data_IF_000258275033
#
_entry.id   IF_000258275033
#
_cell.length_a   1.000
_cell.length_b   1.000
_cell.length_c   1.000
_cell.angle_alpha   90.00
_cell.angle_beta   90.00
_cell.angle_gamma   90.00
#
_symmetry.space_group_name_H-M   'P 1'
#
loop_
_entity.id
_entity.type
_entity.pdbx_description
1 polymer ?
#
# COMPACT_ATOMS: atom_id res chain seq x y z
N UNK A 1 -6.94 4.49 -9.60
CA UNK A 1 -5.89 3.53 -9.19
C UNK A 1 -5.61 2.53 -8.35
N UNK A 2 -4.50 2.10 -9.15
CA UNK A 2 -4.00 1.14 -8.39
C UNK A 2 -3.60 1.75 -6.88
N UNK A 3 -4.62 1.32 -5.71
CA UNK A 3 -4.55 1.87 -4.46
C UNK A 3 -2.46 1.93 -4.14
N UNK A 4 -2.43 2.77 -3.48
CA UNK A 4 -0.92 2.46 -2.56
C UNK A 4 -1.74 2.02 -1.25
N UNK A 5 -0.24 1.21 -0.54
CA UNK A 5 -0.64 1.15 0.73
C UNK A 5 0.41 0.89 0.69
N UNK A 6 0.84 0.99 2.44
CA UNK A 6 1.79 0.55 3.21
C UNK A 6 1.89 -0.67 4.21
N UNK A 7 3.17 -1.10 4.26
CA UNK A 7 3.33 -2.03 4.87
C UNK A 7 4.03 -2.43 6.11
N UNK A 8 3.14 -3.04 7.24
CA UNK A 8 3.81 -2.87 8.60
C UNK A 8 4.43 -4.20 8.80
N UNK A 9 5.12 -4.01 9.67
CA UNK A 9 5.59 -5.27 10.15
C UNK A 9 5.16 -5.54 12.00
N UNK A 10 4.86 -6.27 12.34
CA UNK A 10 3.83 -6.51 13.80
C UNK A 10 5.36 -5.87 15.04
N UNK A 11 6.28 -6.39 14.45
CA UNK A 11 7.90 -6.18 15.76
C UNK A 11 7.63 -4.54 15.75
N UNK A 12 7.21 -3.38 14.80
CA UNK A 12 7.28 -2.31 15.37
C UNK A 12 5.70 -1.39 15.00
N UNK A 13 5.86 -0.45 15.81
CA UNK A 13 4.47 0.79 16.09
C UNK A 13 4.71 1.44 14.74
N UNK A 14 6.11 1.57 14.36
CA UNK A 14 6.73 3.26 13.86
C UNK A 14 7.03 2.98 12.61
N UNK A 15 7.72 1.81 12.07
CA UNK A 15 8.59 0.94 11.04
C UNK A 15 7.94 0.57 9.50
N UNK A 16 7.91 1.12 7.97
CA UNK A 16 7.23 0.65 7.11
C UNK A 16 8.64 0.28 6.07
N UNK A 17 8.02 -0.60 5.70
CA UNK A 17 8.37 -1.23 4.48
C UNK A 17 8.92 -0.14 3.27
N UNK A 18 10.26 0.04 3.18
CA UNK A 18 10.91 0.94 1.84
C UNK A 18 11.79 -0.38 0.70
N UNK A 19 11.54 1.17 -0.17
CA UNK A 19 13.02 0.51 -0.78
C UNK A 19 13.85 1.71 -0.76
N UNK A 20 14.51 1.35 0.05
CA UNK A 20 16.59 2.04 -0.16
C UNK A 20 17.21 1.56 -0.60
N UNK A 21 18.23 1.88 -1.42
CA UNK A 21 19.49 2.01 -2.41
C UNK A 21 19.54 0.45 -3.23
N UNK A 22 17.97 -0.26 -3.21
CA UNK A 22 17.61 -1.07 -4.13
C UNK A 22 17.22 -2.25 -3.35
N UNK A 23 17.18 -2.48 -1.83
CA UNK A 23 16.55 -3.41 -0.87
C UNK A 23 15.58 -2.79 0.04
N UNK A 24 14.55 -3.80 0.21
CA UNK A 24 13.43 -3.95 1.29
C UNK A 24 14.16 -3.76 2.34
N UNK A 25 13.91 -2.70 3.23
CA UNK A 25 14.27 -2.66 4.56
C UNK A 25 13.11 -1.87 5.53
N UNK A 26 13.12 -2.02 6.55
CA UNK A 26 12.38 -1.21 7.61
C UNK A 26 12.83 0.00 7.46
N UNK A 27 11.80 1.25 7.40
CA UNK A 27 12.41 2.84 7.38
C UNK A 27 11.36 3.35 8.88
N UNK A 28 11.80 4.80 9.20
CA UNK A 28 10.87 5.71 9.99
C UNK A 28 9.29 5.47 9.13
N UNK A 29 8.37 5.59 9.59
CA UNK A 29 7.27 6.08 8.67
C UNK A 29 7.00 7.16 8.56
N UNK A 30 7.44 7.77 7.28
CA UNK A 30 7.09 9.01 6.48
C UNK A 30 5.82 9.07 5.10
N UNK A 31 4.89 9.34 5.55
CA UNK A 31 3.94 8.83 4.89
C UNK A 31 4.05 9.85 3.60
N UNK A 32 5.03 10.75 3.12
CA UNK A 32 5.24 11.73 2.23
C UNK A 32 6.35 11.15 1.36
N UNK A 33 7.05 9.42 2.06
CA UNK A 33 8.03 8.79 1.44
C UNK A 33 7.67 7.88 0.19
N UNK A 34 7.51 8.43 -1.01
CA UNK A 34 7.13 7.70 -2.27
C UNK A 34 7.59 5.93 -1.95
N UNK A 35 9.35 6.03 -1.88
CA UNK A 35 9.85 4.78 -1.11
C UNK A 35 9.00 3.66 -0.01
N UNK A 36 8.03 4.37 0.61
CA UNK A 36 7.43 3.65 1.50
C UNK A 36 6.04 3.19 1.23
N UNK A 37 5.34 3.61 -0.26
CA UNK A 37 4.37 3.40 -0.27
C UNK A 37 4.88 2.22 -1.80
N UNK A 38 3.41 0.90 -1.78
CA UNK A 38 3.33 0.35 -2.66
C UNK A 38 2.20 -0.18 -3.75
N UNK A 39 1.91 -0.38 -4.54
CA UNK A 39 0.76 -1.20 -5.18
C UNK A 39 0.92 -3.01 -5.25
N UNK A 40 -0.72 -2.85 -4.54
CA UNK A 40 -0.94 -4.28 -4.48
C UNK A 40 -1.56 -4.75 -5.60
N UNK A 41 -1.09 -5.11 -6.84
CA UNK A 41 -1.51 -5.68 -8.18
C UNK A 41 -2.10 -7.09 -8.30
N UNK A 42 -3.29 -6.80 -7.98
CA UNK A 42 -4.82 -8.04 -8.01
C UNK A 42 -4.49 -8.75 -9.23
N UNK A 43 -4.06 -8.31 -10.52
CA UNK A 43 -4.52 -8.91 -11.34
C UNK A 43 -3.88 -10.34 -12.37
N UNK A 44 -3.35 -10.60 -11.06
CA UNK A 44 -3.03 -12.46 -10.95
C UNK A 44 -4.35 -13.21 -10.64
N UNK A 45 -4.46 -12.52 -9.45
CA UNK A 45 -5.18 -12.97 -8.14
C UNK A 45 -6.72 -13.78 -8.40
N UNK A 46 -6.86 -13.38 -9.62
CA UNK A 46 -8.45 -14.07 -10.54
C UNK A 46 -8.24 -15.67 -11.26
N UNK A 47 -7.04 -16.16 -11.37
CA UNK A 47 -6.40 -17.21 -11.84
C UNK A 47 -5.33 -17.97 -11.67
N UNK A 48 -4.87 -17.55 -10.22
CA UNK A 48 -3.18 -17.87 -9.54
C UNK A 48 -3.54 -17.90 -7.89
N UNK A 49 -3.43 -19.22 -7.44
CA UNK A 49 -3.90 -19.19 -5.72
C UNK A 49 -2.43 -19.77 -5.13
N UNK A 50 -2.25 -19.98 -3.81
CA UNK A 50 -1.58 -20.91 -3.42
C UNK A 50 -2.60 -21.67 -3.18
N UNK A 51 -1.53 -23.17 -2.21
CA UNK A 51 -2.44 -24.05 -2.01
C UNK A 51 -3.67 -24.56 -1.23
N UNK A 52 -3.57 -22.88 -0.64
CA UNK A 52 -5.03 -22.71 0.57
C UNK A 52 -5.81 -22.16 -0.17
N UNK A 53 -5.67 -21.83 -1.92
CA UNK A 53 -6.76 -21.02 -2.38
C UNK A 53 -6.81 -19.43 -1.98
N UNK A 54 -5.65 -18.85 -1.60
CA UNK A 54 -5.39 -17.80 -1.32
C UNK A 54 -5.10 -16.44 -2.62
N UNK A 55 -5.69 -15.41 -3.45
CA UNK A 55 -5.60 -15.17 -4.58
C UNK A 55 -3.64 -14.14 -4.52
N UNK A 56 -3.11 -14.50 -5.94
CA UNK A 56 -2.11 -14.01 -6.10
C UNK A 56 -1.80 -12.54 -5.77
N UNK A 57 -0.84 -11.82 -5.22
CA UNK A 57 -0.69 -10.46 -5.77
C UNK A 57 1.42 -10.09 -6.10
N UNK A 58 1.28 -8.86 -6.40
CA UNK A 58 2.34 -8.34 -6.67
C UNK A 58 2.74 -7.23 -5.74
N UNK A 59 3.64 -7.30 -5.44
CA UNK A 59 3.82 -5.55 -4.56
C UNK A 59 4.72 -4.71 -5.64
N UNK A 60 4.44 -3.57 -5.65
CA UNK A 60 5.79 -2.55 -6.44
C UNK A 60 5.53 -1.67 -6.20
N UNK A 61 6.78 -1.11 -5.54
CA UNK A 61 7.55 0.13 -5.48
C UNK A 61 6.81 1.37 -6.52
N UNK A 62 6.25 2.00 -5.28
CA UNK A 62 5.58 3.64 -6.04
C UNK A 62 6.84 4.60 -6.87
N UNK A 63 7.80 4.50 -5.82
CA UNK A 63 9.31 5.21 -6.19
C UNK A 63 9.68 4.42 -7.52
N UNK A 64 9.80 3.36 -7.26
CA UNK A 64 10.94 2.63 -8.54
C UNK A 64 10.26 1.87 -9.34
N UNK A 65 9.16 1.34 -9.08
CA UNK A 65 8.49 0.74 -10.22
C UNK A 65 8.70 -0.54 -10.17
N UNK A 66 9.74 -1.27 -9.16
CA UNK A 66 10.36 -2.71 -8.78
C UNK A 66 9.29 -3.49 -8.04
N UNK A 67 9.12 -4.93 -8.61
CA UNK A 67 8.22 -5.91 -7.70
C UNK A 67 9.58 -6.67 -6.62
N UNK A 68 8.87 -6.75 -5.73
CA UNK A 68 9.66 -7.94 -4.56
C UNK A 68 9.30 -8.88 -5.51
N UNK A 69 10.32 -9.45 -5.20
CA UNK A 69 11.06 -11.08 -5.92
C UNK A 69 11.31 -11.74 -4.98
N UNK A 70 11.19 -12.96 -5.29
CA UNK A 70 11.77 -14.33 -4.13
C UNK A 70 13.26 -14.35 -4.17
N UNK A 71 13.64 -14.54 -3.29
CA UNK A 71 15.24 -15.24 -3.06
C UNK A 71 15.24 -16.79 -3.17
N UNK A 72 16.45 -16.92 -2.93
CA UNK A 72 17.02 -18.42 -3.04
C UNK A 72 16.41 -19.53 -1.93
N UNK A 73 15.42 -18.65 -0.91
CA UNK A 73 15.15 -19.54 0.03
C UNK A 73 15.24 -19.33 1.59
N UNK A 74 15.76 -20.26 2.28
CA UNK A 74 15.73 -19.88 3.65
C UNK A 74 17.03 -18.58 4.19
N UNK A 75 16.46 -17.65 5.03
CA UNK A 75 17.39 -16.61 5.51
C UNK A 75 18.20 -15.79 4.21
N UNK A 76 17.28 -15.70 2.98
CA UNK A 76 17.88 -15.05 2.03
C UNK A 76 17.03 -13.60 2.15
N UNK A 77 17.86 -12.52 1.33
CA UNK A 77 17.12 -11.39 1.43
C UNK A 77 15.90 -11.12 0.42
N UNK A 78 14.82 -10.70 0.36
CA UNK A 78 14.07 -10.42 -0.43
C UNK A 78 14.81 -9.24 -1.62
N UNK A 79 14.67 -9.66 -3.12
CA UNK A 79 14.97 -8.95 -3.98
C UNK A 79 13.88 -8.03 -4.47
N UNK A 80 14.42 -6.75 -5.34
CA UNK A 80 13.29 -6.22 -5.73
C UNK A 80 13.98 -6.14 -7.36
N UNK A 81 12.96 -6.42 -8.25
CA UNK A 81 13.21 -6.68 -9.84
C UNK A 81 12.01 -5.43 -10.41
N UNK A 82 12.96 -4.68 -12.18
CA UNK A 82 11.56 -4.23 -12.77
C UNK A 82 10.39 -5.43 -13.07
N UNK A 83 9.52 -4.61 -12.79
CA UNK A 83 8.05 -5.09 -13.05
C UNK A 83 7.70 -4.96 -14.69
N UNK A 84 7.13 -6.29 -15.29
CA UNK A 84 6.76 -5.97 -16.43
C UNK A 84 5.24 -6.68 -16.41
N UNK A 85 4.07 -6.05 -16.15
CA UNK A 85 3.06 -6.93 -15.95
C UNK A 85 2.33 -7.74 -17.35
N UNK A 86 3.07 -7.13 -18.64
CA UNK A 86 2.78 -7.74 -19.69
C UNK A 86 3.48 -8.83 -20.00
N UNK A 87 2.92 -10.18 -20.49
CA UNK A 87 3.58 -11.66 -21.05
C UNK A 87 3.66 -12.60 -20.25
N UNK A 88 4.60 -13.31 -20.18
CA UNK A 88 5.00 -14.47 -19.31
C UNK A 88 4.83 -14.07 -17.57
N UNK A 89 3.96 -14.72 -16.94
CA UNK A 89 4.06 -14.58 -15.07
C UNK A 89 5.28 -15.21 -14.85
N UNK A 90 6.10 -14.02 -14.41
CA UNK A 90 7.12 -14.75 -13.52
C UNK A 90 6.62 -14.49 -11.92
N UNK A 91 6.22 -15.28 -11.65
CA UNK A 91 5.44 -16.33 -10.33
C UNK A 91 6.05 -15.97 -9.06
N UNK A 92 7.62 -15.80 -9.56
CA UNK A 92 8.79 -15.38 -8.83
C UNK A 92 8.23 -13.94 -7.47
N UNK A 93 7.75 -12.89 -8.49
CA UNK A 93 7.04 -11.44 -7.92
C UNK A 93 5.83 -11.82 -7.28
N UNK A 94 5.33 -12.83 -7.17
CA UNK A 94 3.81 -13.44 -6.88
C UNK A 94 3.99 -13.78 -5.55
N UNK A 95 2.77 -13.21 -4.60
CA UNK A 95 2.68 -13.57 -2.70
C UNK A 95 1.13 -13.55 -2.74
N UNK A 96 1.25 -14.18 -1.73
CA UNK A 96 -0.16 -14.37 -1.07
C UNK A 96 -0.49 -13.66 0.45
N UNK A 97 -1.57 -13.44 1.18
CA UNK A 97 -1.74 -13.32 2.31
C UNK A 97 -2.49 -14.38 3.21
N UNK A 98 -2.50 -15.29 4.12
CA UNK A 98 -2.73 -16.04 4.37
C UNK A 98 -4.55 -15.55 5.09
N UNK A 99 -5.66 -16.32 4.81
CA UNK A 99 -6.96 -15.72 4.96
C UNK A 99 -7.11 -15.08 6.10
N UNK A 100 -6.37 -16.25 7.43
CA UNK A 100 -6.84 -15.53 8.47
C UNK A 100 -6.09 -14.46 9.60
N UNK A 101 -6.80 -13.74 10.41
CA UNK A 101 -6.29 -12.43 10.65
C UNK A 101 -5.50 -12.90 11.74
N UNK A 102 -4.39 -12.90 12.26
CA UNK A 102 -3.46 -12.78 13.40
C UNK A 102 -4.13 -11.55 14.53
N UNK A 103 -5.13 -11.35 14.26
CA UNK A 103 -5.32 -9.72 15.23
C UNK A 103 -4.66 -8.11 14.60
N UNK A 104 -5.46 -7.25 14.86
CA UNK A 104 -5.38 -5.70 14.04
C UNK A 104 -4.74 -5.49 12.66
N UNK A 105 -5.60 -6.67 11.79
CA UNK A 105 -5.33 -6.76 10.29
C UNK A 105 -3.75 -7.24 9.99
N UNK A 106 -3.39 -7.84 10.69
CA UNK A 106 -2.04 -8.76 10.85
C UNK A 106 -2.03 -9.86 10.06
N UNK A 107 -1.22 -10.44 9.09
CA UNK A 107 -1.47 -11.50 8.36
C UNK A 107 -0.08 -11.86 8.00
N UNK A 108 0.13 -13.24 7.66
CA UNK A 108 1.26 -13.51 7.06
C UNK A 108 1.02 -13.70 5.72
N UNK A 109 2.76 -12.95 4.94
CA UNK A 109 3.18 -13.17 3.54
C UNK A 109 4.29 -13.77 3.23
N UNK A 110 3.73 -14.42 2.09
CA UNK A 110 4.25 -15.78 1.75
C UNK A 110 4.23 -16.14 0.11
N UNK A 111 5.60 -16.78 -0.25
CA UNK A 111 5.80 -17.60 -1.89
C UNK A 111 4.22 -17.49 -2.30
N UNK A 112 3.86 -17.60 -3.35
CA UNK A 112 2.84 -17.67 -3.86
C UNK A 112 3.00 -19.41 -4.10
N UNK A 113 3.94 -19.75 -4.63
CA UNK A 113 4.20 -20.80 -5.17
C UNK A 113 5.14 -22.20 -4.08
N UNK A 114 5.54 -21.25 -3.16
CA UNK A 114 5.85 -22.35 -1.44
C UNK A 114 5.70 -21.47 -0.31
N UNK A 115 4.59 -22.19 0.34
CA UNK A 115 4.15 -21.12 1.37
C UNK A 115 4.90 -21.81 2.70
N UNK A 116 6.16 -22.06 2.52
CA UNK A 116 7.22 -22.53 3.87
C UNK A 116 8.37 -21.25 3.91
N UNK A 117 8.09 -20.36 2.93
CA UNK A 117 8.61 -19.20 2.75
C UNK A 117 8.24 -18.11 3.00
N UNK A 118 8.37 -17.45 3.93
CA UNK A 118 7.18 -16.05 4.59
C UNK A 118 8.45 -14.98 4.42
N UNK A 119 7.49 -13.50 5.11
CA UNK A 119 8.28 -12.70 4.80
C UNK A 119 8.67 -12.38 6.13
N UNK A 120 10.07 -12.06 6.73
CA UNK A 120 10.40 -11.68 8.29
C UNK A 120 11.60 -10.87 8.21
N UNK A 121 11.37 -9.99 9.03
CA UNK A 121 12.27 -8.95 9.17
C UNK A 121 13.50 -9.12 10.34
N UNK A 122 14.61 -9.20 9.59
CA UNK A 122 15.69 -9.55 9.78
C UNK A 122 16.10 -9.37 11.27
N UNK A 123 16.61 -10.18 11.81
CA UNK A 123 16.57 -9.86 13.15
C UNK A 123 15.68 -9.64 14.33
N UNK A 124 14.32 -9.12 13.93
CA UNK A 124 13.53 -7.91 14.31
C UNK A 124 12.97 -8.49 15.56
N UNK A 125 13.25 -9.05 16.61
CA UNK A 125 12.94 -10.26 17.61
C UNK A 125 13.93 -9.10 18.33
N UNK A 126 13.37 -8.90 19.66
CA UNK A 126 13.82 -8.32 21.05
C UNK A 126 14.98 -8.69 21.44
N UNK A 127 15.13 -10.16 21.16
CA UNK A 127 16.23 -10.95 22.19
C UNK A 127 17.51 -10.29 21.21
N UNK A 128 17.44 -9.60 19.78
CA UNK A 128 18.61 -8.97 18.87
C UNK A 128 18.52 -7.70 18.64
N UNK A 129 17.57 -6.88 19.40
CA UNK A 129 17.01 -5.38 19.92
C UNK A 129 15.96 -5.20 18.69
N UNK A 130 15.48 -5.77 18.64
CA UNK A 130 13.81 -6.11 17.80
C UNK A 130 13.93 -5.02 16.16
N UNK A 131 13.07 -4.99 15.30
CA UNK A 131 13.25 -4.14 14.66
C UNK A 131 13.65 -2.88 14.64
N UNK A 132 14.69 -2.04 13.70
CA UNK A 132 15.09 -0.96 13.56
C UNK A 132 14.98 -0.51 12.07
N UNK A 133 15.35 0.96 11.90
CA UNK A 133 16.00 1.55 11.08
C UNK A 133 16.77 0.39 10.14
N UNK A 134 16.63 0.12 8.47
CA UNK A 134 17.82 -1.07 7.73
C UNK A 134 17.36 -2.33 8.41
N UNK A 135 16.80 -2.72 9.11
CA UNK A 135 16.46 -4.00 8.97
C UNK A 135 15.61 -4.65 7.85
N UNK A 136 16.05 -5.59 7.10
CA UNK A 136 16.19 -6.41 5.85
C UNK A 136 14.68 -7.03 5.76
N UNK A 137 14.08 -6.92 4.77
CA UNK A 137 13.37 -8.15 4.52
C UNK A 137 13.64 -9.41 3.82
N UNK A 138 13.95 -10.62 4.66
CA UNK A 138 14.58 -12.17 4.12
C UNK A 138 13.11 -12.99 4.07
N UNK A 139 13.50 -13.92 3.35
CA UNK A 139 12.65 -15.04 3.40
C UNK A 139 13.11 -15.86 5.06
N UNK A 140 12.30 -16.66 5.17
CA UNK A 140 12.15 -17.11 6.83
C UNK A 140 11.22 -18.17 6.43
N UNK A 141 11.50 -19.47 7.64
CA UNK A 141 10.76 -20.21 7.65
C UNK A 141 9.66 -19.96 9.18
N UNK A 142 8.44 -19.97 9.07
CA UNK A 142 7.25 -19.74 9.99
C UNK A 142 7.39 -20.14 11.13
N UNK A 143 7.78 -19.11 12.27
CA UNK A 143 7.97 -19.48 13.35
C UNK A 143 7.11 -18.96 14.59
N UNK A 144 6.24 -18.20 13.90
CA UNK A 144 4.61 -17.24 15.24
C UNK A 144 6.19 -16.06 15.62
N UNK A 145 6.89 -15.27 15.20
CA UNK A 145 7.28 -14.36 15.71
C UNK A 145 6.85 -12.83 15.22
N UNK A 146 6.73 -12.17 15.87
CA UNK A 146 6.13 -10.80 15.32
C UNK A 146 6.77 -10.11 14.24
N UNK A 147 7.98 -10.35 13.86
CA UNK A 147 8.88 -10.22 12.67
C UNK A 147 8.22 -10.69 11.78
N UNK A 148 7.22 -11.80 11.57
CA UNK A 148 7.15 -12.30 10.66
C UNK A 148 5.78 -11.59 10.14
N UNK A 149 4.35 -11.02 11.04
CA UNK A 149 3.56 -10.85 10.79
C UNK A 149 3.33 -9.63 10.24
N UNK A 150 2.78 -8.88 9.56
CA UNK A 150 2.91 -8.01 8.60
C UNK A 150 1.39 -7.89 8.02
N UNK A 151 0.90 -6.43 7.98
CA UNK A 151 -0.09 -5.75 7.91
C UNK A 151 -0.10 -4.19 6.72
N UNK A 152 -0.79 -4.87 5.61
CA UNK A 152 -0.98 -3.99 3.87
C UNK A 152 -2.01 -2.74 4.25
N UNK A 153 -1.74 -1.84 4.24
CA UNK A 153 -2.71 -0.62 4.82
C UNK A 153 -3.07 0.25 3.77
N UNK A 154 -4.23 0.16 2.79
CA UNK A 154 -4.53 1.36 2.42
C UNK A 154 -4.08 2.63 2.81
N UNK A 155 -3.56 3.39 2.26
CA UNK A 155 -3.26 4.94 2.22
C UNK A 155 -4.22 5.40 1.66
N UNK A 156 -4.51 7.00 3.04
CA UNK A 156 -5.91 7.64 2.32
C UNK A 156 -5.46 9.30 2.23
N UNK A 157 -4.34 9.35 1.76
CA UNK A 157 -3.73 10.64 1.75
C UNK A 157 -3.83 11.13 0.37
N UNK A 158 -4.20 12.27 0.14
CA UNK A 158 -4.10 12.79 -1.94
C UNK A 158 -2.69 13.55 -1.36
N UNK A 159 -2.41 13.43 -2.70
CA UNK A 159 -0.84 14.10 -2.71
C UNK A 159 -0.93 14.71 -3.88
N UNK A 160 -0.15 15.73 -4.25
CA UNK A 160 0.16 16.56 -5.55
C UNK A 160 1.47 15.90 -6.22
N UNK A 161 1.14 15.27 -7.21
CA UNK A 161 2.10 14.37 -8.18
C UNK A 161 2.22 15.74 -9.55
N UNK A 162 3.52 15.68 -10.14
CA UNK A 162 3.73 16.15 -11.50
C UNK A 162 2.82 15.68 -12.23
N UNK A 163 1.92 16.39 -13.49
CA UNK A 163 1.41 15.59 -14.42
C UNK A 163 2.43 15.23 -15.29
N UNK A 164 2.19 14.18 -15.57
CA UNK A 164 3.14 13.44 -16.80
C UNK A 164 2.29 13.10 -17.80
N UNK A 165 2.01 13.74 -19.06
CA UNK A 165 0.77 13.69 -19.63
C UNK A 165 1.24 12.53 -20.25
N UNK A 166 1.83 11.68 -21.10
CA UNK A 166 2.70 10.28 -21.65
C UNK A 166 2.21 9.40 -20.67
N UNK A 167 1.87 9.38 -19.33
CA UNK A 167 1.56 8.65 -18.31
C UNK A 167 0.38 9.05 -17.50
N UNK A 168 -0.96 7.87 -18.39
CA UNK A 168 -2.09 7.76 -17.63
C UNK A 168 -1.93 6.68 -16.42
N UNK A 169 -1.51 7.67 -15.31
CA UNK A 169 -1.92 7.23 -13.87
C UNK A 169 -3.09 7.85 -13.51
N UNK A 170 -3.90 6.53 -13.59
CA UNK A 170 -5.59 6.52 -12.80
C UNK A 170 -5.71 7.03 -11.50
N UNK A 171 -4.69 6.97 -11.00
CA UNK A 171 -4.87 7.89 -9.63
C UNK A 171 -5.08 9.40 -9.79
N UNK A 172 -4.83 10.14 -10.84
CA UNK A 172 -4.94 11.15 -11.48
C UNK A 172 -6.13 11.74 -12.15
N UNK A 173 -7.19 10.30 -12.49
CA UNK A 173 -8.27 10.83 -12.56
C UNK A 173 -9.47 10.48 -11.68
N UNK A 174 -9.88 12.20 -11.46
CA UNK A 174 -11.40 12.16 -10.55
C UNK A 174 -12.53 12.48 -11.56
N UNK A 175 -13.24 12.14 -11.23
CA UNK A 175 -15.12 12.20 -12.02
C UNK A 175 -15.55 13.12 -10.57
N UNK A 176 -16.46 14.08 -11.08
CA UNK A 176 -17.15 15.39 -10.63
C UNK A 176 -18.91 14.57 -10.58
N UNK A 177 -19.16 14.40 -9.41
CA UNK A 177 -20.87 14.28 -9.88
C UNK A 177 -22.14 15.23 -10.19
N UNK A 178 -22.65 14.97 -9.41
CA UNK A 178 -24.35 15.74 -10.11
C UNK A 178 -23.98 16.87 -9.43
N UNK A 179 -24.26 18.39 -9.14
CA UNK A 179 -24.46 19.10 -8.38
C UNK A 179 -25.23 18.47 -7.33
N UNK A 180 -24.96 19.62 -5.88
CA UNK A 180 -25.44 19.18 -4.67
C UNK A 180 -26.26 20.29 -4.41
N UNK A 181 -26.23 21.62 -4.80
CA UNK A 181 -26.61 22.79 -4.33
C UNK A 181 -25.40 23.91 -4.13
N UNK A 182 -25.90 25.15 -4.73
CA UNK A 182 -24.71 25.94 -5.10
C UNK A 182 -23.66 25.73 -5.68
N UNK A 183 -24.18 24.98 -6.81
CA UNK A 183 -22.32 24.52 -7.73
C UNK A 183 -21.49 23.74 -6.85
N UNK A 184 -21.92 22.94 -5.78
CA UNK A 184 -21.08 22.55 -5.09
C UNK A 184 -21.30 20.35 -5.73
N UNK A 185 -20.07 19.86 -5.45
CA UNK A 185 -20.21 18.66 -5.86
C UNK A 185 -19.55 17.85 -5.74
N UNK A 186 -19.47 16.43 -4.96
CA UNK A 186 -18.13 15.69 -4.86
C UNK A 186 -17.29 15.12 -5.75
N UNK A 187 -16.27 15.01 -5.59
CA UNK A 187 -15.20 14.75 -6.64
C UNK A 187 -14.13 12.91 -6.03
N UNK A 188 -14.84 12.19 -7.00
CA UNK A 188 -14.89 10.74 -6.92
C UNK A 188 -13.25 10.45 -7.61
N UNK A 189 -12.72 9.31 -6.82
CA UNK A 189 -11.92 8.93 -7.74
C UNK A 189 -12.69 7.78 -8.80
N UNK A 190 -11.64 7.79 -9.76
CA UNK A 190 -12.61 6.87 -11.01
C UNK A 190 -12.35 5.81 -10.88
N UNK A 191 -11.41 5.25 -10.07
CA UNK A 191 -11.17 3.57 -10.13
C UNK A 191 -11.60 2.84 -8.93
N UNK A 192 -12.71 4.18 -8.16
CA UNK A 192 -13.44 3.89 -6.99
C UNK A 192 -14.66 4.74 -6.44
N UNK A 193 -15.41 4.71 -7.17
CA UNK A 193 -16.60 6.16 -6.79
C UNK A 193 -17.01 5.78 -5.92
N UNK A 194 -16.83 5.29 -4.72
CA UNK A 194 -17.37 5.80 -3.45
C UNK A 194 -16.59 6.01 -2.29
N UNK A 195 -15.11 6.18 -3.14
CA UNK A 195 -14.27 7.18 -2.04
C UNK A 195 -14.17 8.45 -2.92
N UNK A 196 -14.41 9.27 -1.90
CA UNK A 196 -14.41 10.94 -2.26
C UNK A 196 -13.37 12.05 -1.76
N UNK A 197 -12.94 13.06 -2.51
CA UNK A 197 -12.03 13.79 -1.38
C UNK A 197 -12.83 14.48 -0.55
N UNK A 198 -12.30 14.87 0.62
CA UNK A 198 -12.72 14.87 2.10
C UNK A 198 -12.02 15.84 2.25
N UNK A 199 -12.10 16.78 2.93
CA UNK A 199 -11.66 17.73 3.99
C UNK A 199 -11.20 16.89 5.41
N UNK A 200 -10.54 16.65 5.98
CA UNK A 200 -9.81 15.95 7.16
C UNK A 200 -10.66 16.34 8.41
N UNK A 201 -12.04 15.89 9.13
CA UNK A 201 -12.22 16.24 10.33
C UNK A 201 -13.03 17.52 10.49
N UNK A 202 -13.46 17.71 9.19
CA UNK A 202 -13.94 18.97 8.43
C UNK A 202 -15.15 19.06 8.64
N UNK A 203 -16.47 17.61 8.95
CA UNK A 203 -17.30 17.61 9.10
C UNK A 203 -17.64 17.42 11.00
N UNK A 204 -17.25 17.92 11.87
CA UNK A 204 -17.15 17.88 12.80
C UNK A 204 -17.23 19.08 13.53
N UNK A 205 -17.46 19.57 14.94
CA UNK A 205 -17.31 20.50 15.80
C UNK A 205 -16.11 21.56 14.84
N UNK A 206 -15.29 22.75 14.27
CA UNK A 206 -14.97 23.46 14.05
C UNK A 206 -14.55 23.71 12.76
N UNK A 207 -15.03 22.57 11.56
CA UNK A 207 -15.18 22.90 10.24
C UNK A 207 -13.69 22.84 9.54
N UNK A 208 -13.50 23.04 7.77
CA UNK A 208 -12.47 23.01 7.59
C UNK A 208 -11.59 24.59 7.84
N UNK A 209 -9.80 24.13 8.32
CA UNK A 209 -9.36 25.43 9.07
C UNK A 209 -7.85 25.46 8.41
N UNK A 210 -7.10 26.14 8.34
CA UNK A 210 -5.59 26.74 7.45
C UNK A 210 -4.96 24.90 8.17
N UNK A 211 -4.19 24.71 7.51
CA UNK A 211 -3.66 23.42 7.21
C UNK A 211 -4.32 22.07 7.77
N UNK A 212 -6.07 22.18 7.27
CA UNK A 212 -6.85 20.53 7.33
C UNK A 212 -6.25 19.56 6.23
N UNK A 213 -6.05 18.60 6.66
CA UNK A 213 -5.06 17.65 5.53
C UNK A 213 -6.43 17.14 4.51
N UNK A 214 -6.03 17.19 3.33
CA UNK A 214 -7.26 16.53 2.08
C UNK A 214 -6.71 15.16 1.78
N UNK A 215 -7.66 14.24 1.90
CA UNK A 215 -7.69 13.09 2.24
C UNK A 215 -8.76 12.36 1.55
N UNK A 216 -8.54 10.82 1.45
CA UNK A 216 -9.66 10.56 0.14
C UNK A 216 -10.69 9.24 1.54
N UNK A 217 -12.08 9.57 1.22
CA UNK A 217 -12.93 9.04 2.35
C UNK A 217 -14.03 8.31 2.13
N UNK A 218 -14.75 7.56 2.46
CA UNK A 218 -16.31 6.95 2.61
C UNK A 218 -16.93 8.30 1.91
N UNK A 219 -17.95 8.07 0.79
CA UNK A 219 -18.56 9.14 0.77
C UNK A 219 -20.04 8.94 2.09
N UNK A 220 -19.89 10.06 2.97
CA UNK A 220 -20.75 10.27 4.24
C UNK A 220 -21.83 11.52 3.62
N UNK A 221 -22.13 12.17 2.70
CA UNK A 221 -22.84 13.38 2.55
C UNK A 221 -22.57 14.35 3.67
N UNK A 222 -21.40 14.82 3.95
CA UNK A 222 -20.78 15.89 4.63
C UNK A 222 -20.47 16.61 4.03
N UNK A 223 -20.49 18.09 4.98
CA UNK A 223 -20.23 19.26 4.38
C UNK A 223 -19.00 19.58 3.22
N UNK A 224 -18.10 19.07 4.30
CA UNK A 224 -16.12 18.64 4.01
C UNK A 224 -16.06 17.71 2.63
N UNK A 225 -16.88 16.98 2.10
CA UNK A 225 -16.44 16.19 1.21
C UNK A 225 -17.69 16.72 -0.23
N UNK A 226 -17.83 18.04 -0.17
CA UNK A 226 -18.40 18.60 -0.93
C UNK A 226 -17.72 19.90 -1.37
N UNK A 227 -17.34 19.90 -2.74
CA UNK A 227 -16.30 20.90 -3.39
C UNK A 227 -16.96 21.79 -4.36
N UNK A 228 -16.37 23.18 -5.08
CA UNK A 228 -16.70 23.72 -5.82
C UNK A 228 -16.00 24.53 -6.83
N UNK A 229 -15.60 23.88 -7.35
CA UNK A 229 -14.40 24.96 -8.32
C UNK A 229 -14.84 25.76 -8.88
N UNK A 230 -13.77 27.10 -9.31
CA UNK A 230 -13.85 28.54 -9.36
C UNK A 230 -12.68 28.83 -10.32
N UNK A 231 -12.74 29.38 -11.61
CA UNK A 231 -11.89 29.76 -12.67
C UNK A 231 -11.10 30.38 -11.68
N UNK A 232 -9.70 30.34 -11.37
CA UNK A 232 -8.81 31.39 -11.38
C UNK A 232 -8.87 32.56 -12.57
N UNK A 233 -9.27 34.26 -11.43
CA UNK A 233 -8.96 35.04 -12.40
C UNK A 233 -7.28 35.49 -12.67
#
# INVERSE_FOLDING_TARGET
>A
MASTFSIHCRASDDLLLAMVDGEPVLTKADTIDDRQLWLKDLRYGAGLTDEEGSPAFALVNKATGEALKHSFGHNCPVRAIKFYPLGYVDESILWAEDKDDMGDGFRRIHMINNMDYIFDAEQGIPDYGGAREGTRLILFRWNGGQNQQWRITRTRTVRLVPHKPDSVDVALLWTQGNDRGEGFRNLRSVSDTDIVLDAANGGEAGGAHDGTAVIIFPWNRGANQKWKMIPFQ
#
